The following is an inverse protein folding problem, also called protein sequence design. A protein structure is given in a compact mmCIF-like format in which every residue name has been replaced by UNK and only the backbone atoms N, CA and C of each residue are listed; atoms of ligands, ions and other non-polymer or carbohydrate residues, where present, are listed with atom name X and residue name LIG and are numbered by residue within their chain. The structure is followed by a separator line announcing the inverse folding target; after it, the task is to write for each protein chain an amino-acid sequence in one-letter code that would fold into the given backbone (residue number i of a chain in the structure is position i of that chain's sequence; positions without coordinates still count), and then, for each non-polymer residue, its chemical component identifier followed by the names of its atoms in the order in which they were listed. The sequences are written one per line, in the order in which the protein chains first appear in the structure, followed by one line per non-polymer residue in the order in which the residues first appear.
data_IF_123389552126
#
_entry.id   IF_123389552126
#
_cell.length_a   1.000
_cell.length_b   1.000
_cell.length_c   1.000
_cell.angle_alpha   90.00
_cell.angle_beta   90.00
_cell.angle_gamma   90.00
#
_symmetry.space_group_name_H-M   'P 1'
#
loop_
_entity.id
_entity.type
_entity.pdbx_description
1 polymer ?
#
# COMPACT_ATOMS: atom_id res chain seq x y z
N UNK A 1 -10.45 -10.98 -14.54
CA UNK A 1 -11.79 -10.32 -14.68
C UNK A 1 -11.42 -8.92 -14.39
N UNK A 2 -11.25 -7.83 -15.66
CA UNK A 2 -11.10 -6.28 -15.15
C UNK A 2 -11.85 -5.61 -14.64
N UNK A 3 -13.11 -4.99 -13.52
CA UNK A 3 -14.03 -4.01 -13.51
C UNK A 3 -13.13 -2.73 -13.96
N UNK A 4 -13.85 -1.78 -14.90
CA UNK A 4 -13.78 -0.49 -15.01
C UNK A 4 -14.28 0.43 -14.17
N UNK A 5 -13.52 1.30 -13.40
CA UNK A 5 -14.47 2.02 -11.88
C UNK A 5 -15.32 2.62 -13.05
N UNK A 6 -16.57 3.14 -12.23
CA UNK A 6 -17.57 3.74 -13.05
C UNK A 6 -18.12 4.64 -11.52
N UNK A 7 -18.21 5.99 -11.84
CA UNK A 7 -18.70 6.49 -10.31
C UNK A 7 -19.73 6.30 -9.86
N UNK A 8 -20.66 5.79 -11.11
CA UNK A 8 -22.19 5.99 -10.65
C UNK A 8 -22.42 4.75 -9.56
N UNK A 9 -21.88 3.41 -9.63
CA UNK A 9 -21.60 2.66 -8.84
C UNK A 9 -20.88 2.51 -8.01
N UNK A 10 -19.71 2.64 -8.05
CA UNK A 10 -18.53 2.63 -6.94
C UNK A 10 -18.84 3.85 -6.04
N UNK A 11 -18.40 2.89 -4.79
CA UNK A 11 -18.73 3.98 -3.91
C UNK A 11 -17.39 5.21 -3.63
N UNK A 12 -17.69 6.12 -3.06
CA UNK A 12 -16.42 6.93 -3.01
C UNK A 12 -15.56 6.75 -2.07
N UNK A 13 -14.31 6.47 -2.99
CA UNK A 13 -12.86 6.76 -2.36
C UNK A 13 -12.31 8.05 -2.54
N UNK A 14 -11.75 8.04 -1.17
CA UNK A 14 -11.15 9.21 -0.52
C UNK A 14 -9.66 9.34 -0.95
N UNK A 15 -9.74 8.81 -1.95
CA UNK A 15 -8.07 8.67 -3.08
C UNK A 15 -7.43 8.05 -2.38
N UNK A 16 -5.42 8.22 -2.50
CA UNK A 16 -4.36 7.80 -2.44
C UNK A 16 -3.31 9.20 -1.58
N UNK A 17 -3.94 8.73 -0.25
CA UNK A 17 -2.86 10.05 0.53
C UNK A 17 -2.54 9.56 1.81
N UNK A 18 -1.58 10.02 2.83
CA UNK A 18 -1.58 9.06 4.05
C UNK A 18 -1.15 7.74 3.88
N UNK A 19 -0.61 7.08 2.93
CA UNK A 19 -0.29 6.04 2.99
C UNK A 19 -1.76 4.94 2.65
N UNK A 20 -3.02 5.35 2.84
CA UNK A 20 -4.08 4.80 3.03
C UNK A 20 -4.40 3.54 2.25
N UNK A 21 -3.96 4.04 1.46
CA UNK A 21 -4.25 2.48 -0.25
C UNK A 21 -4.13 1.17 -0.11
N UNK A 22 -2.42 0.83 0.32
CA UNK A 22 -2.45 -0.37 1.08
C UNK A 22 -2.65 -0.73 3.09
N UNK A 23 -2.94 0.75 3.35
CA UNK A 23 -3.75 0.31 4.66
C UNK A 23 -5.24 -0.23 4.67
N UNK A 24 -5.82 0.78 4.18
CA UNK A 24 -7.03 0.28 3.96
C UNK A 24 -7.84 -0.30 3.32
N UNK A 25 -7.39 -0.20 1.83
CA UNK A 25 -7.94 -1.30 0.72
C UNK A 25 -7.50 -2.42 0.78
N UNK A 26 -6.05 -2.19 0.98
CA UNK A 26 -5.58 -3.84 1.13
C UNK A 26 -5.95 -4.59 2.18
N UNK A 27 -6.42 -3.93 3.22
CA UNK A 27 -7.07 -4.78 4.46
C UNK A 27 -8.55 -4.93 3.94
N UNK A 28 -9.50 -4.29 3.18
CA UNK A 28 -10.87 -4.53 2.84
C UNK A 28 -10.77 -5.78 1.44
N UNK A 29 -9.43 -5.17 0.84
CA UNK A 29 -9.22 -6.52 -0.35
C UNK A 29 -9.03 -8.29 0.86
N UNK A 30 -8.53 -7.68 1.56
CA UNK A 30 -7.65 -9.20 2.64
C UNK A 30 -9.28 -9.91 2.96
N UNK A 31 -9.99 -9.07 3.91
CA UNK A 31 -11.17 -9.34 4.76
C UNK A 31 -12.14 -9.79 3.50
N UNK A 32 -12.16 -9.34 2.36
CA UNK A 32 -13.54 -9.62 1.06
C UNK A 32 -12.90 -11.42 0.66
N UNK A 33 -11.76 -11.00 0.45
CA UNK A 33 -11.38 -12.21 0.04
C UNK A 33 -10.89 -13.74 0.78
N UNK A 34 -10.99 -13.21 2.65
CA UNK A 34 -11.02 -14.19 2.97
C UNK A 34 -12.64 -14.74 3.54
N UNK A 35 -13.51 -13.95 3.61
CA UNK A 35 -14.72 -14.12 3.16
C UNK A 35 -15.30 -14.95 2.07
N UNK A 36 -14.74 -14.73 1.07
CA UNK A 36 -14.96 -15.71 -0.56
C UNK A 36 -14.18 -16.83 -0.10
N UNK A 37 -13.33 -17.03 -0.11
CA UNK A 37 -12.80 -18.44 0.33
C UNK A 37 -13.75 -19.00 1.40
N UNK A 38 -14.29 -18.94 2.83
CA UNK A 38 -15.02 -19.53 2.99
C UNK A 38 -15.87 -20.20 2.19
N UNK A 39 -16.88 -19.11 1.65
CA UNK A 39 -18.32 -19.27 1.03
C UNK A 39 -17.72 -20.23 0.18
N UNK A 40 -16.81 -20.26 -0.85
CA UNK A 40 -16.33 -21.42 -1.81
C UNK A 40 -15.81 -22.72 -1.11
N UNK A 41 -15.31 -22.80 0.12
CA UNK A 41 -15.10 -24.13 0.93
C UNK A 41 -16.67 -24.84 1.65
N UNK A 42 -17.49 -23.75 2.04
CA UNK A 42 -18.86 -24.08 2.47
C UNK A 42 -19.35 -24.84 1.44
N UNK A 43 -19.37 -23.77 -0.03
CA UNK A 43 -20.03 -24.41 -1.24
C UNK A 43 -19.62 -26.56 -1.53
N UNK A 44 -17.73 -26.08 -1.70
CA UNK A 44 -17.55 -27.40 -2.21
C UNK A 44 -17.62 -28.60 -0.63
N UNK A 45 -17.70 -28.07 0.51
CA UNK A 45 -18.11 -28.61 1.87
C UNK A 45 -19.84 -29.63 0.85
N UNK A 46 -20.79 -29.11 0.83
CA UNK A 46 -21.65 -29.48 0.37
C UNK A 46 -21.97 -30.88 -0.65
N UNK A 47 -21.08 -30.47 -2.06
CA UNK A 47 -20.16 -31.28 -3.20
C UNK A 47 -19.68 -32.25 -2.95
N UNK A 48 -18.56 -32.18 -2.26
CA UNK A 48 -17.70 -33.00 -1.89
C UNK A 48 -17.90 -33.94 -0.43
N UNK A 49 -18.69 -33.62 0.16
CA UNK A 49 -18.89 -34.28 1.81
C UNK A 49 -17.53 -33.99 2.42
N UNK A 50 -17.13 -33.41 2.31
CA UNK A 50 -15.10 -32.96 3.49
C UNK A 50 -15.63 -31.71 4.21
N UNK A 51 -15.37 -31.85 5.45
CA UNK A 51 -15.04 -30.76 6.22
C UNK A 51 -14.32 -29.80 5.76
N UNK A 52 -15.11 -28.47 5.65
CA UNK A 52 -14.23 -26.94 5.67
C UNK A 52 -12.61 -27.02 5.66
N UNK A 53 -12.99 -27.46 7.19
CA UNK A 53 -11.40 -27.24 7.74
C UNK A 53 -10.38 -28.18 7.51
N UNK A 54 -10.72 -29.49 6.66
CA UNK A 54 -9.94 -30.36 5.72
C UNK A 54 -9.74 -29.64 4.07
N UNK A 55 -10.28 -28.81 3.63
CA UNK A 55 -9.95 -28.23 2.45
C UNK A 55 -9.27 -27.14 2.60
N UNK A 56 -8.85 -26.64 1.20
CA UNK A 56 -7.86 -25.54 1.12
C UNK A 56 -7.91 -25.56 -0.21
N UNK A 57 -7.48 -24.38 -0.84
CA UNK A 57 -7.76 -23.51 -1.96
C UNK A 57 -6.10 -23.67 -2.55
N UNK A 58 -5.87 -24.14 -3.30
CA UNK A 58 -3.86 -23.98 -4.06
C UNK A 58 -4.43 -24.47 -4.94
N UNK A 59 -3.42 -23.33 -5.68
CA UNK A 59 -3.15 -23.73 -7.66
C UNK A 59 -4.94 -23.35 -8.78
N UNK A 60 -5.36 -22.48 -7.96
CA UNK A 60 -7.10 -22.24 -8.15
C UNK A 60 -7.90 -24.21 -8.27
N UNK A 61 -7.16 -24.65 -7.77
CA UNK A 61 -7.99 -25.98 -7.22
C UNK A 61 -8.52 -26.07 -5.58
N UNK A 62 -9.74 -26.80 -5.13
CA UNK A 62 -10.17 -27.46 -4.20
C UNK A 62 -9.12 -28.70 -3.73
N UNK A 63 -8.54 -28.39 -2.75
CA UNK A 63 -7.73 -30.10 -2.46
C UNK A 63 -7.41 -30.31 -0.86
N UNK A 64 -7.70 -31.47 -1.15
CA UNK A 64 -7.77 -32.17 0.44
C UNK A 64 -6.23 -31.83 1.08
N UNK A 65 -6.23 -31.04 3.00
CA UNK A 65 -5.09 -30.82 3.31
C UNK A 65 -4.53 -32.18 3.83
N UNK A 66 -5.27 -33.30 4.04
CA UNK A 66 -4.81 -34.63 4.59
C UNK A 66 -3.63 -35.35 3.81
N UNK A 67 -3.82 -35.24 2.32
CA UNK A 67 -2.99 -36.35 1.57
C UNK A 67 -3.13 -35.19 0.02
N UNK A 68 -3.60 -34.33 0.14
CA UNK A 68 -3.16 -33.34 -1.11
C UNK A 68 -4.31 -33.55 -2.59
N UNK A 69 -5.25 -34.73 -1.93
CA UNK A 69 -5.97 -34.70 -3.04
C UNK A 69 -6.71 -33.30 -3.95
N UNK A 70 -6.54 -33.53 -4.99
CA UNK A 70 -6.93 -32.47 -5.78
C UNK A 70 -8.61 -33.03 -5.69
N UNK A 71 -9.39 -32.04 -5.01
CA UNK A 71 -11.05 -32.54 -5.21
C UNK A 71 -11.97 -32.40 -6.48
N UNK A 72 -11.76 -31.01 -6.74
CA UNK A 72 -12.46 -30.56 -8.23
C UNK A 72 -11.62 -28.84 -8.01
N UNK A 73 -11.67 -28.31 -9.65
CA UNK A 73 -10.87 -27.49 -10.12
C UNK A 73 -12.40 -26.08 -9.51
N UNK A 74 -11.41 -24.27 -9.21
CA UNK A 74 -12.18 -23.94 -9.24
C UNK A 74 -13.48 -23.31 -10.50
N UNK A 75 -13.32 -23.67 -11.93
CA UNK A 75 -13.64 -23.63 -12.59
C UNK A 75 -15.04 -24.40 -12.71
N UNK A 76 -14.90 -25.33 -12.16
CA UNK A 76 -15.61 -26.77 -12.03
C UNK A 76 -16.84 -26.36 -10.81
N UNK A 77 -16.47 -26.08 -9.79
CA UNK A 77 -17.21 -25.54 -8.93
C UNK A 77 -17.72 -24.41 -8.87
N UNK A 78 -17.22 -23.25 -9.73
CA UNK A 78 -18.15 -22.50 -9.82
C UNK A 78 -19.11 -22.94 -11.31
N UNK A 79 -18.49 -23.36 -11.95
CA UNK A 79 -20.02 -23.82 -13.32
C UNK A 79 -21.39 -24.33 -12.25
N UNK A 80 -20.61 -25.36 -11.41
CA UNK A 80 -21.54 -26.31 -10.57
C UNK A 80 -22.37 -25.25 -9.84
N UNK A 81 -21.91 -24.08 -8.95
CA UNK A 81 -22.57 -23.12 -8.44
C UNK A 81 -23.56 -22.13 -9.21
N UNK A 82 -23.04 -22.17 -10.13
CA UNK A 82 -24.35 -21.01 -11.33
C UNK A 82 -25.14 -21.95 -12.02
N UNK A 83 -25.30 -23.55 -11.80
CA UNK A 83 -25.97 -24.64 -12.86
C UNK A 83 -26.26 -25.67 -12.26
N UNK A 84 -26.45 -25.62 -10.68
CA UNK A 84 -27.02 -26.43 -9.68
C UNK A 84 -28.70 -26.35 -9.94
N UNK A 85 -29.17 -27.23 -10.12
CA UNK A 85 -30.67 -27.31 -10.51
C UNK A 85 -31.35 -27.19 -8.58
N UNK A 86 -30.38 -27.21 -7.83
CA UNK A 86 -30.85 -27.57 -6.63
C UNK A 86 -30.60 -26.75 -5.88
N UNK A 87 -29.48 -26.18 -5.90
CA UNK A 87 -28.86 -25.43 -4.97
C UNK A 87 -27.58 -24.19 -5.96
N UNK A 88 -28.19 -23.44 -6.84
CA UNK A 88 -27.74 -22.35 -7.62
C UNK A 88 -27.33 -21.47 -6.59
N UNK A 89 -26.01 -20.72 -6.87
CA UNK A 89 -25.24 -19.73 -5.75
C UNK A 89 -24.44 -18.71 -6.54
N UNK A 90 -24.53 -17.50 -6.54
CA UNK A 90 -23.37 -16.79 -6.87
C UNK A 90 -22.61 -16.63 -5.72
N UNK A 91 -21.05 -17.05 -6.15
CA UNK A 91 -20.13 -17.01 -4.90
C UNK A 91 -19.76 -15.51 -4.93
N UNK A 92 -19.92 -14.84 -4.49
CA UNK A 92 -19.33 -13.18 -4.13
C UNK A 92 -19.68 -12.93 -2.98
N UNK A 93 -18.46 -11.70 -2.78
CA UNK A 93 -18.32 -11.68 -1.09
C UNK A 93 -17.97 -9.91 -1.29
N UNK A 94 -18.53 -9.12 -0.37
CA UNK A 94 -18.40 -7.65 -0.05
C UNK A 94 -18.47 -7.54 1.60
N UNK A 95 -17.13 -6.76 1.48
CA UNK A 95 -17.43 -5.99 2.74
C UNK A 95 -16.34 -4.82 2.94
N UNK A 96 -17.00 -4.21 3.77
CA UNK A 96 -16.26 -2.63 4.08
C UNK A 96 -15.73 -2.38 5.09
N UNK A 97 -14.26 -1.98 5.11
CA UNK A 97 -13.78 -2.07 5.94
C UNK A 97 -13.16 0.00 6.77
N UNK A 98 -13.55 -0.20 7.83
CA UNK A 98 -13.89 1.20 8.52
C UNK A 98 -12.20 1.09 9.58
N UNK A 99 -11.30 2.22 8.94
CA UNK A 99 -10.22 2.38 10.51
C UNK A 99 -10.63 2.45 11.58
N UNK A 100 -10.34 2.13 12.41
CA UNK A 100 -10.49 2.38 13.68
C UNK A 100 -9.45 2.56 14.63
N UNK A 101 -8.01 2.32 13.99
CA UNK A 101 -6.64 2.89 14.68
C UNK A 101 -5.73 2.98 13.26
N UNK A 102 -4.70 3.44 13.75
CA UNK A 102 -4.03 4.35 12.30
C UNK A 102 -2.79 3.79 12.77
N UNK A 103 -2.10 3.44 12.01
CA UNK A 103 -0.88 2.53 11.87
C UNK A 103 0.06 3.90 11.74
N UNK A 104 1.52 3.32 12.17
CA UNK A 104 1.94 4.41 12.24
C UNK A 104 3.62 3.89 12.09
N UNK A 105 4.10 4.58 11.06
CA UNK A 105 5.57 4.58 10.43
C UNK A 105 6.28 5.28 11.16
N UNK A 106 7.96 4.80 11.57
CA UNK A 106 8.95 5.19 11.84
C UNK A 106 10.14 5.36 11.34
N UNK A 107 10.83 6.67 11.49
CA UNK A 107 12.28 6.76 10.70
C UNK A 107 13.29 7.59 11.42
N UNK A 108 14.23 7.29 10.98
CA UNK A 108 15.49 8.22 11.40
C UNK A 108 16.10 8.62 10.62
N UNK A 109 16.44 10.03 9.95
CA UNK A 109 17.47 10.36 9.25
C UNK A 109 18.54 11.04 9.01
N UNK A 110 19.68 10.71 9.31
CA UNK A 110 21.32 11.14 9.40
C UNK A 110 21.68 12.11 8.34
N UNK A 111 22.16 12.91 8.43
CA UNK A 111 22.71 13.69 7.62
C UNK A 111 24.41 14.03 7.67
N UNK A 112 25.29 14.41 7.17
CA UNK A 112 26.60 14.87 7.47
C UNK A 112 26.45 15.72 6.32
N UNK A 113 26.96 17.25 6.69
CA UNK A 113 27.13 18.37 6.32
C UNK A 113 28.31 18.96 6.08
N UNK A 114 28.88 20.12 5.62
CA UNK A 114 30.29 20.88 5.31
C UNK A 114 29.11 21.98 5.04
N UNK A 115 29.75 22.76 6.38
CA UNK A 115 29.44 23.82 6.66
C UNK A 115 30.41 25.33 6.32
N UNK A 116 30.53 26.31 5.23
CA UNK A 116 31.64 27.12 5.08
C UNK A 116 30.44 28.31 6.00
N UNK A 117 31.23 28.94 6.75
CA UNK A 117 30.73 29.74 7.71
C UNK A 117 30.99 30.96 6.62
N UNK A 118 32.25 31.35 6.39
CA UNK A 118 32.55 32.19 5.57
C UNK A 118 31.90 33.10 4.74
N UNK A 119 31.52 31.64 3.82
CA UNK A 119 30.56 31.80 2.98
C UNK A 119 29.06 31.95 2.97
N UNK A 120 28.72 31.61 4.01
CA UNK A 120 27.49 31.26 4.34
C UNK A 120 26.68 30.05 3.50
N UNK A 121 27.53 28.80 3.42
CA UNK A 121 26.98 28.04 2.57
C UNK A 121 26.75 26.77 3.29
N UNK A 122 25.88 25.86 2.75
CA UNK A 122 25.91 24.54 3.18
C UNK A 122 25.77 23.32 2.47
N UNK A 123 26.50 22.61 2.47
CA UNK A 123 27.08 21.00 1.30
C UNK A 123 26.39 20.13 1.89
N UNK A 124 25.15 19.25 1.69
CA UNK A 124 24.81 17.77 2.38
C UNK A 124 26.08 17.01 1.64
N UNK A 125 26.47 16.40 2.53
CA UNK A 125 27.69 15.13 1.89
C UNK A 125 26.34 13.91 1.91
N UNK A 126 26.33 13.38 2.60
CA UNK A 126 25.68 12.50 2.65
C UNK A 126 24.31 12.64 3.21
N UNK A 127 23.26 11.57 3.34
CA UNK A 127 22.29 11.38 3.81
C UNK A 127 21.70 9.91 3.96
N UNK A 128 21.09 9.32 4.93
CA UNK A 128 20.53 7.89 5.28
C UNK A 128 19.33 8.10 5.96
N UNK A 129 18.30 7.33 5.49
CA UNK A 129 17.16 7.10 6.25
C UNK A 129 17.01 5.90 6.55
N UNK A 130 16.36 5.23 7.48
CA UNK A 130 16.34 4.09 8.55
C UNK A 130 14.94 4.03 8.66
N UNK A 131 13.95 3.29 8.05
CA UNK A 131 12.28 3.13 7.53
C UNK A 131 11.97 2.25 8.13
N UNK A 132 11.05 2.30 9.55
CA UNK A 132 9.78 0.79 9.70
C UNK A 132 8.24 1.59 8.79
N UNK A 133 7.52 0.87 8.00
CA UNK A 133 6.74 0.97 7.57
C UNK A 133 6.25 -0.38 8.01
N UNK A 134 6.63 -1.09 8.71
CA UNK A 134 6.17 -2.90 8.49
C UNK A 134 6.23 -3.82 7.56
N UNK A 135 5.93 -4.53 7.09
CA UNK A 135 6.29 -5.27 5.72
C UNK A 135 6.46 -4.57 4.43
N UNK A 136 7.68 -4.68 3.59
CA UNK A 136 7.54 -4.14 2.54
C UNK A 136 7.23 -5.34 1.46
N UNK A 137 6.19 -4.61 1.01
CA UNK A 137 5.21 -5.60 -0.19
C UNK A 137 6.05 -5.17 -1.40
N UNK A 138 6.51 -4.21 -2.00
CA UNK A 138 7.44 -3.55 -2.89
C UNK A 138 9.02 -2.96 -2.50
N UNK A 139 10.32 -3.18 -2.46
CA UNK A 139 11.08 -3.08 -1.70
C UNK A 139 11.43 -1.73 -2.62
N UNK A 140 11.30 -2.06 -4.04
CA UNK A 140 12.07 -0.91 -4.62
C UNK A 140 10.81 0.25 -4.97
N UNK A 141 9.67 0.23 -4.75
CA UNK A 141 8.42 1.07 -4.88
C UNK A 141 9.30 2.09 -3.54
N UNK A 142 8.92 1.22 -2.26
CA UNK A 142 9.10 1.38 -0.83
C UNK A 142 10.08 2.72 -0.92
N UNK A 143 11.36 2.37 -1.34
CA UNK A 143 12.72 2.72 -1.42
C UNK A 143 12.57 4.52 -2.27
N UNK A 144 11.83 4.08 -3.13
CA UNK A 144 11.46 5.42 -3.98
C UNK A 144 10.86 6.25 -3.33
N UNK A 145 9.92 5.83 -2.69
CA UNK A 145 9.16 6.75 -1.48
C UNK A 145 9.85 7.44 -0.68
N UNK A 146 10.93 6.67 0.06
CA UNK A 146 11.86 7.46 1.37
C UNK A 146 12.36 8.09 0.31
N UNK A 147 13.18 7.77 -0.62
CA UNK A 147 13.83 8.82 -1.34
C UNK A 147 13.26 10.10 -1.61
N UNK A 148 12.23 10.19 -2.64
CA UNK A 148 11.30 11.24 -2.88
C UNK A 148 11.25 12.44 -1.53
N UNK A 149 10.47 11.51 -0.42
CA UNK A 149 10.80 12.20 0.80
C UNK A 149 12.23 12.92 1.55
N UNK A 150 12.99 12.67 1.20
CA UNK A 150 14.45 12.54 1.51
C UNK A 150 14.79 14.08 0.39
N UNK A 151 14.23 13.68 -0.58
CA UNK A 151 14.93 15.11 -1.79
C UNK A 151 13.59 16.08 -1.21
N UNK A 152 12.16 16.15 -1.20
CA UNK A 152 11.22 17.35 -0.32
C UNK A 152 12.17 18.13 1.03
N UNK A 153 12.60 17.05 2.24
CA UNK A 153 13.29 17.40 3.27
C UNK A 153 14.52 18.12 2.66
N UNK A 154 15.75 17.76 1.95
CA UNK A 154 16.46 18.88 1.12
C UNK A 154 16.30 19.88 0.66
N UNK A 155 15.39 19.62 -0.05
CA UNK A 155 14.62 21.44 -0.53
C UNK A 155 14.10 22.16 0.56
N UNK A 156 13.40 22.25 1.28
CA UNK A 156 12.96 22.99 2.43
C UNK A 156 13.89 22.85 3.60
N UNK A 157 14.86 22.56 3.49
CA UNK A 157 16.32 22.60 4.72
C UNK A 157 17.10 23.74 4.16
N UNK A 158 17.30 23.35 2.63
CA UNK A 158 18.79 23.94 1.75
C UNK A 158 17.78 25.54 0.61
N UNK A 159 17.07 25.43 -0.21
CA UNK A 159 16.95 25.99 -1.29
C UNK A 159 15.39 26.61 -1.28
N UNK A 160 14.33 26.05 -0.56
CA UNK A 160 12.82 26.21 -1.55
C UNK A 160 12.44 27.26 -0.21
N UNK A 161 12.09 28.07 -0.53
CA UNK A 161 11.33 29.20 0.23
C UNK A 161 9.93 29.92 -0.40
N UNK A 162 9.04 30.21 -0.02
CA UNK A 162 7.65 30.71 -0.36
C UNK A 162 7.69 31.80 0.31
N UNK A 163 7.54 32.83 -1.04
CA UNK A 163 7.52 34.18 -0.06
C UNK A 163 5.93 34.76 -0.49
N UNK A 164 5.64 35.08 0.23
CA UNK A 164 3.96 36.01 0.28
C UNK A 164 4.02 37.36 0.22
N UNK A 165 3.42 38.40 -0.47
CA UNK A 165 3.19 39.67 0.01
C UNK A 165 2.23 39.85 1.18
N UNK A 166 2.60 40.73 2.27
CA UNK A 166 1.86 40.78 3.39
C UNK A 166 0.76 41.15 3.36
N UNK A 167 0.67 42.42 2.70
CA UNK A 167 -0.69 42.97 2.22
C UNK A 167 -2.17 42.05 1.37
N UNK A 168 -1.51 41.47 0.54
CA UNK A 168 -2.38 40.73 -0.48
C UNK A 168 -2.69 39.43 0.13
N UNK A 169 -1.76 38.22 0.76
CA UNK A 169 -1.39 37.18 1.08
C UNK A 169 -0.88 36.34 -0.38
N UNK A 170 -0.58 37.04 -1.64
CA UNK A 170 -0.31 36.27 -2.84
C UNK A 170 1.34 35.64 -3.07
N UNK A 171 1.56 34.61 -3.40
CA UNK A 171 2.41 34.30 -3.49
C UNK A 171 3.62 35.23 -4.54
N UNK A 172 4.80 35.62 -4.18
CA UNK A 172 5.41 36.30 -4.83
C UNK A 172 6.14 35.41 -5.92
N UNK A 173 7.21 34.44 -5.03
CA UNK A 173 7.70 33.75 -6.35
C UNK A 173 6.92 32.65 -6.83
N UNK A 174 5.97 32.27 -7.73
CA UNK A 174 5.37 31.51 -7.89
C UNK A 174 5.05 30.31 -9.38
N UNK A 175 6.71 30.67 -9.67
CA UNK A 175 6.87 30.01 -10.48
C UNK A 175 8.56 29.54 -10.44
N UNK A 176 8.52 28.61 -11.17
CA UNK A 176 10.44 27.95 -11.15
C UNK A 176 11.69 28.61 -11.74
N UNK A 177 11.21 29.57 -11.91
CA UNK A 177 12.98 30.23 -11.72
C UNK A 177 12.42 30.85 -10.25
N UNK A 178 11.63 31.46 -9.45
CA UNK A 178 12.29 31.77 -8.47
C UNK A 178 12.35 31.51 -7.25
N UNK A 179 10.99 30.32 -7.44
CA UNK A 179 11.21 28.91 -6.35
C UNK A 179 11.96 28.17 -6.71
N UNK A 180 12.87 27.94 -5.98
CA UNK A 180 14.10 26.83 -6.03
C UNK A 180 13.82 25.54 -5.55
N UNK A 181 12.95 24.74 -6.28
CA UNK A 181 13.29 23.12 -6.30
C UNK A 181 15.00 22.63 -6.21
N UNK A 182 15.06 21.80 -5.56
CA UNK A 182 16.30 21.23 -5.68
C UNK A 182 16.29 20.30 -6.90
N UNK A 183 17.50 20.05 -7.41
CA UNK A 183 17.81 19.65 -8.75
C UNK A 183 18.92 18.24 -8.46
N UNK A 184 18.63 17.38 -9.16
CA UNK A 184 19.40 16.35 -9.49
C UNK A 184 20.94 16.28 -8.79
N UNK A 185 21.48 17.49 -9.37
CA UNK A 185 22.70 17.57 -8.94
C UNK A 185 23.06 18.45 -7.67
N UNK A 186 21.77 18.56 -7.20
CA UNK A 186 22.05 18.96 -5.82
C UNK A 186 22.13 18.25 -4.51
N UNK A 187 21.57 16.91 -4.53
CA UNK A 187 21.54 15.75 -4.19
C UNK A 187 22.92 14.93 -4.28
N UNK A 188 23.31 14.56 -3.12
CA UNK A 188 24.33 12.99 -2.35
C UNK A 188 23.43 12.19 -2.95
N UNK A 189 24.59 11.13 -2.51
CA UNK A 189 24.26 9.61 -2.49
C UNK A 189 22.60 9.51 -1.39
N UNK A 190 21.49 8.89 -1.60
CA UNK A 190 20.72 8.68 -1.14
C UNK A 190 20.76 7.57 -0.62
N UNK A 191 20.61 7.42 0.93
CA UNK A 191 20.71 5.50 0.93
C UNK A 191 19.37 5.44 1.97
N UNK A 192 18.14 4.42 1.58
CA UNK A 192 17.46 4.15 1.97
C UNK A 192 17.12 2.90 3.12
N UNK A 193 17.06 2.83 4.32
CA UNK A 193 17.68 1.18 4.82
C UNK A 193 15.98 0.87 5.56
N UNK A 194 15.72 -0.26 5.62
CA UNK A 194 14.44 -0.63 6.17
C UNK A 194 14.42 -1.76 7.15
N UNK A 195 13.34 -1.87 8.21
CA UNK A 195 13.89 -2.26 9.73
C UNK A 195 11.68 -2.72 9.48
N UNK A 196 12.07 -4.07 9.32
CA UNK A 196 10.21 -4.60 8.78
C UNK A 196 10.02 -4.91 10.31
N UNK A 197 8.85 -4.39 10.82
CA UNK A 197 8.74 -4.59 12.36
C UNK A 197 6.84 -5.52 11.84
N UNK A 198 5.69 -6.43 12.43
CA UNK A 198 4.85 -6.82 12.64
C UNK A 198 3.67 -5.34 13.01
N UNK A 199 2.98 -4.83 12.54
CA UNK A 199 2.15 -3.71 12.54
C UNK A 199 0.32 -5.21 12.49
N UNK A 200 -0.23 -5.19 13.36
CA UNK A 200 -1.06 -5.53 13.71
C UNK A 200 -2.36 -4.93 13.52
N UNK A 201 -2.26 -3.38 13.47
CA UNK A 201 -3.86 -2.71 13.08
C UNK A 201 -4.13 -2.68 11.41
N UNK A 202 -2.93 -3.13 10.66
CA UNK A 202 -3.28 -2.99 9.27
C UNK A 202 -2.56 -4.12 8.68
N UNK A 203 -3.37 -4.58 7.24
CA UNK A 203 -2.93 -5.59 6.72
C UNK A 203 -1.68 -6.26 6.66
N UNK A 204 -0.52 -5.29 6.31
CA UNK A 204 0.77 -5.66 5.98
C UNK A 204 1.80 -3.99 6.56
N UNK A 205 1.16 -3.15 7.10
CA UNK A 205 1.90 -1.83 7.65
C UNK A 205 1.46 -0.99 6.97
N UNK A 206 2.24 0.16 6.93
CA UNK A 206 1.81 1.37 6.43
C UNK A 206 2.34 2.06 5.28
#
# INVERSE_FOLDING_TARGET
VLSCQDTDVTPTGLGAYASRQTFTAGFSIRQTSELLKRKILEYACELTRQATYNMDIIDSNIVRITDGRVLMSLSELSMTAQYNPVHSEHLTAESTYTIRNNAYSFGCTFAEVEVDIPMCKVKLLNIVNVHDCGKLINPALAEAQVHGGMSMGIGYGLSEQLLFDEKTGRPLNNNLLDYKLSTFMDHPNLEAEFVENYEPTSAFGT
#
